data_IF_579467215195
#
_entry.id   IF_579467215195
#
_cell.length_a   1.000
_cell.length_b   1.000
_cell.length_c   1.000
_cell.angle_alpha   90.00
_cell.angle_beta   90.00
_cell.angle_gamma   90.00
#
_symmetry.space_group_name_H-M   'P 1'
#
loop_
_entity.id
_entity.type
_entity.pdbx_description
1 polymer ?
#
# COMPACT_ATOMS: atom_id res chain seq x y z
N UNK A 1 -5.49 5.60 17.37
CA UNK A 1 -6.78 6.25 16.50
C UNK A 1 -5.44 5.91 15.13
N UNK A 2 -6.36 4.74 14.57
CA UNK A 2 -6.15 4.08 13.33
C UNK A 2 -5.86 5.24 12.07
N UNK A 3 -4.64 5.26 11.88
CA UNK A 3 -4.51 5.86 10.34
C UNK A 3 -5.35 5.23 9.32
N UNK A 4 -6.14 6.21 8.16
CA UNK A 4 -7.09 5.44 7.32
C UNK A 4 -7.09 6.55 6.16
N UNK A 5 -6.60 5.59 5.23
CA UNK A 5 -6.46 6.49 3.57
C UNK A 5 -7.39 6.02 2.97
N UNK A 6 -7.28 6.81 2.07
CA UNK A 6 -8.39 6.29 0.25
C UNK A 6 -8.04 7.18 -0.77
N UNK A 7 -7.82 6.14 -1.60
CA UNK A 7 -6.97 6.97 -3.21
C UNK A 7 -7.63 6.18 -4.46
N UNK A 8 -7.26 6.62 -5.44
CA UNK A 8 -7.16 6.54 -6.68
C UNK A 8 -6.48 5.27 -7.50
N UNK A 9 -6.89 4.21 -7.96
CA UNK A 9 -6.02 3.45 -8.23
C UNK A 9 -5.82 3.95 -10.08
N UNK A 10 -4.97 4.46 -10.57
CA UNK A 10 -4.78 4.77 -12.12
C UNK A 10 -3.20 3.68 -12.84
N UNK A 11 -3.73 3.51 -13.70
CA UNK A 11 -3.35 2.36 -14.58
C UNK A 11 -2.38 3.60 -15.74
N UNK A 12 -1.19 2.86 -16.28
CA UNK A 12 -0.22 3.48 -17.25
C UNK A 12 -1.23 4.35 -17.99
N UNK A 13 -1.33 5.39 -18.30
CA UNK A 13 -1.74 6.36 -19.24
C UNK A 13 -3.05 7.32 -18.10
N UNK A 14 -2.73 7.29 -17.39
CA UNK A 14 -3.48 7.86 -16.49
C UNK A 14 -5.14 7.57 -16.39
N UNK A 15 -5.25 6.29 -16.62
CA UNK A 15 -6.75 5.99 -16.78
C UNK A 15 -7.24 5.29 -15.39
N UNK A 16 -8.54 6.01 -14.40
CA UNK A 16 -8.50 5.20 -13.06
C UNK A 16 -9.38 3.83 -13.53
N UNK A 17 -8.71 2.99 -12.76
CA UNK A 17 -8.78 1.67 -12.90
C UNK A 17 -9.71 0.67 -11.78
N UNK A 18 -9.76 1.43 -10.58
CA UNK A 18 -10.10 1.42 -8.93
C UNK A 18 -10.15 2.44 -8.04
N UNK A 19 -9.82 1.19 -6.90
CA UNK A 19 -9.46 2.58 -5.58
C UNK A 19 -8.82 1.84 -4.55
N UNK A 20 -8.15 2.79 -3.89
CA UNK A 20 -7.73 1.97 -2.38
C UNK A 20 -8.17 2.40 -1.14
N UNK A 21 -7.84 1.36 -0.23
CA UNK A 21 -8.38 1.88 0.99
C UNK A 21 -7.69 0.89 1.88
N UNK A 22 -6.84 1.85 3.19
CA UNK A 22 -5.77 1.26 4.25
C UNK A 22 -6.93 1.51 5.08
N UNK A 23 -6.26 0.84 6.56
CA UNK A 23 -6.70 0.65 7.55
C UNK A 23 -5.46 0.37 8.44
N UNK A 24 -4.97 1.41 9.29
CA UNK A 24 -3.74 0.93 10.16
C UNK A 24 -4.18 0.18 11.43
N UNK A 25 -4.06 -1.11 11.93
CA UNK A 25 -3.96 -1.97 12.85
C UNK A 25 -3.21 -1.49 13.91
N UNK A 26 -1.98 -0.69 13.58
CA UNK A 26 -1.13 -0.25 14.67
C UNK A 26 0.20 0.49 14.19
N UNK A 27 0.38 1.94 14.33
CA UNK A 27 1.32 2.70 14.43
C UNK A 27 2.06 2.99 15.48
N UNK A 28 3.49 3.43 15.43
CA UNK A 28 4.58 3.04 16.50
C UNK A 28 5.11 4.76 15.82
N UNK A 29 6.42 5.06 16.42
CA UNK A 29 7.32 6.51 16.31
C UNK A 29 6.80 7.55 16.39
N UNK A 30 7.34 8.25 15.75
CA UNK A 30 6.42 9.73 15.54
C UNK A 30 6.40 11.01 16.60
N UNK A 31 6.40 10.33 17.79
CA UNK A 31 6.45 11.49 19.29
C UNK A 31 6.43 10.95 20.90
N UNK A 32 6.91 11.55 21.49
CA UNK A 32 6.67 10.84 22.82
C UNK A 32 6.09 10.34 23.45
N UNK A 33 5.43 8.83 23.97
CA UNK A 33 4.46 8.19 24.23
C UNK A 33 3.96 6.92 23.56
N UNK A 34 4.45 6.72 22.37
CA UNK A 34 4.42 5.57 21.36
C UNK A 34 5.81 4.87 21.01
N UNK A 35 6.36 3.62 21.04
CA UNK A 35 7.30 2.70 21.18
C UNK A 35 8.14 3.18 19.74
N UNK A 36 9.35 3.59 20.07
CA UNK A 36 10.29 3.73 18.66
C UNK A 36 10.17 2.34 18.16
N UNK A 37 10.23 1.79 16.60
CA UNK A 37 10.33 0.95 15.80
C UNK A 37 11.83 0.42 15.99
N UNK A 38 12.96 1.16 16.60
CA UNK A 38 14.41 1.00 16.52
C UNK A 38 15.08 1.03 17.86
N UNK A 39 15.67 0.35 18.49
CA UNK A 39 16.24 -0.12 19.86
C UNK A 39 17.76 0.51 19.50
N UNK A 40 18.44 1.13 20.27
CA UNK A 40 17.85 2.55 20.66
C UNK A 40 17.54 3.36 19.64
N UNK A 41 16.66 4.20 19.96
CA UNK A 41 15.76 5.04 19.19
C UNK A 41 16.94 6.45 18.54
N UNK A 42 17.37 6.11 16.86
CA UNK A 42 18.17 6.90 16.28
C UNK A 42 17.15 7.80 15.09
N UNK A 43 16.40 7.48 14.65
CA UNK A 43 15.41 7.91 13.44
C UNK A 43 15.08 9.20 13.92
N UNK A 44 14.85 9.68 13.25
CA UNK A 44 14.44 11.23 13.25
C UNK A 44 12.80 10.61 14.05
N UNK A 45 12.61 12.03 15.13
CA UNK A 45 11.15 11.95 15.80
C UNK A 45 9.98 12.00 14.86
N UNK A 46 10.04 12.60 13.50
CA UNK A 46 9.06 12.50 12.49
C UNK A 46 8.89 11.22 11.91
N UNK A 47 9.45 10.51 12.09
CA UNK A 47 9.70 8.80 11.49
C UNK A 47 8.37 8.08 12.19
N UNK A 48 7.42 7.70 11.68
CA UNK A 48 6.37 6.93 11.72
C UNK A 48 6.62 5.65 11.03
N UNK A 49 5.93 4.55 11.54
CA UNK A 49 5.70 3.23 11.44
C UNK A 49 4.04 2.57 11.40
N UNK A 50 3.84 1.87 10.70
CA UNK A 50 2.26 1.89 10.45
C UNK A 50 2.38 0.14 9.89
N UNK A 51 1.24 -0.31 10.24
CA UNK A 51 1.18 -2.16 9.80
C UNK A 51 -0.88 -2.36 10.14
N UNK A 52 -0.95 -2.79 8.53
CA UNK A 52 -2.50 -2.86 8.71
C UNK A 52 -2.72 -3.60 7.10
N UNK A 53 -4.23 -2.98 6.93
CA UNK A 53 -4.66 -3.76 5.96
C UNK A 53 -4.46 -2.88 4.66
N UNK A 54 -4.47 -3.09 3.30
CA UNK A 54 -4.57 -2.38 1.96
C UNK A 54 -5.69 -3.38 1.53
N UNK A 55 -6.64 -2.76 0.62
CA UNK A 55 -7.81 -3.43 -0.24
C UNK A 55 -7.55 -2.58 -1.83
N UNK A 56 -7.30 -3.35 -2.73
CA UNK A 56 -7.27 -2.61 -4.49
C UNK A 56 -8.40 -3.32 -4.48
N UNK A 57 -9.16 -2.14 -4.72
CA UNK A 57 -11.01 -2.84 -5.64
C UNK A 57 -10.76 -2.50 -7.13
N UNK A 58 -11.33 -3.32 -7.63
CA UNK A 58 -11.36 -2.98 -9.42
C UNK A 58 -13.00 -3.28 -9.41
N UNK A 59 -13.37 -2.62 -10.42
CA UNK A 59 -14.94 -3.71 -11.65
C UNK A 59 -14.17 -5.20 -11.26
N UNK A 60 -12.61 -5.44 -11.25
CA UNK A 60 -13.40 -7.15 -11.56
C UNK A 60 -12.85 -7.83 -10.48
N UNK A 61 -12.65 -7.27 -9.26
CA UNK A 61 -12.06 -7.85 -8.46
C UNK A 61 -11.56 -7.22 -6.74
N UNK A 62 -11.04 -7.40 -5.89
CA UNK A 62 -10.62 -7.05 -5.09
C UNK A 62 -9.26 -7.61 -4.40
N UNK A 63 -8.21 -6.93 -4.27
CA UNK A 63 -6.92 -7.79 -4.21
C UNK A 63 -6.80 -7.22 -2.48
N UNK A 64 -6.36 -7.92 -1.49
CA UNK A 64 -6.57 -7.50 -0.01
C UNK A 64 -4.85 -8.13 0.10
N UNK A 65 -4.38 -7.01 0.84
CA UNK A 65 -2.56 -7.29 1.36
C UNK A 65 -2.89 -6.48 2.97
N UNK A 66 -1.82 -7.55 3.29
CA UNK A 66 -1.17 -6.92 4.99
C UNK A 66 0.14 -5.81 4.14
N UNK A 67 -0.40 -5.00 5.14
CA UNK A 67 1.10 -3.68 4.59
C UNK A 67 1.81 -3.53 5.71
N UNK A 68 2.79 -2.60 5.45
CA UNK A 68 3.57 -2.34 6.69
C UNK A 68 4.72 -1.53 6.04
N UNK A 69 4.82 0.06 6.33
CA UNK A 69 5.90 0.98 6.13
C UNK A 69 6.02 2.09 7.08
N UNK A 70 6.76 2.62 6.51
CA UNK A 70 7.38 3.91 7.39
C UNK A 70 7.08 5.21 6.48
N UNK A 71 6.76 6.36 6.97
CA UNK A 71 6.51 7.68 6.95
C UNK A 71 7.43 8.59 7.41
N UNK A 72 8.04 9.69 7.02
CA UNK A 72 8.80 11.02 7.56
C UNK A 72 7.69 11.64 7.08
N UNK A 73 7.26 12.18 8.63
CA UNK A 73 6.10 13.55 8.25
C UNK A 73 6.64 14.86 8.06
N UNK A 74 8.24 14.83 8.34
CA UNK A 74 8.21 16.25 7.93
C UNK A 74 9.04 16.05 6.53
N UNK A 75 9.41 15.20 5.97
CA UNK A 75 9.95 15.48 5.06
C UNK A 75 8.55 15.01 3.82
N UNK A 76 7.08 13.87 4.02
CA UNK A 76 6.01 14.02 3.62
C UNK A 76 6.74 12.68 2.58
N UNK A 77 7.41 11.87 3.02
CA UNK A 77 7.61 10.45 2.38
C UNK A 77 7.29 9.55 2.75
N UNK A 78 6.94 8.39 1.89
CA UNK A 78 6.37 6.73 2.76
C UNK A 78 7.12 5.92 1.93
N UNK A 79 7.51 4.89 2.27
CA UNK A 79 7.09 3.56 1.82
C UNK A 79 6.52 2.82 2.33
N UNK A 80 6.20 1.37 1.64
CA UNK A 80 5.65 0.21 2.38
C UNK A 80 5.34 -0.89 1.60
N UNK A 81 5.61 -1.85 2.46
CA UNK A 81 5.38 -3.47 1.87
C UNK A 81 4.54 -3.98 2.04
N UNK A 82 3.39 -4.08 0.91
CA UNK A 82 2.66 -5.01 0.58
C UNK A 82 2.62 -7.00 0.50
N UNK A 83 2.14 -7.44 1.26
CA UNK A 83 2.08 -9.39 1.16
C UNK A 83 0.83 -9.31 0.56
N UNK A 84 0.69 -10.26 -0.17
CA UNK A 84 -0.74 -10.40 -0.59
C UNK A 84 -1.32 -11.41 0.17
N UNK A 85 -2.57 -11.44 0.53
CA UNK A 85 -3.33 -12.33 1.36
C UNK A 85 -4.38 -12.92 0.41
N UNK A 86 -5.00 -12.44 -0.27
CA UNK A 86 -5.97 -13.19 -1.54
C UNK A 86 -6.55 -11.97 -2.36
N UNK A 87 -7.65 -12.56 -2.45
CA UNK A 87 -8.89 -11.67 -3.54
C UNK A 87 -9.84 -12.12 -4.31
N UNK A 88 -10.39 -11.62 -4.65
CA UNK A 88 -12.20 -11.96 -5.35
C UNK A 88 -11.58 -11.37 -7.11
N UNK A 89 -12.45 -12.16 -7.56
CA UNK A 89 -12.80 -12.04 -9.11
C UNK A 89 -11.42 -12.51 -9.86
N UNK A 90 -10.78 -11.10 -10.81
CA UNK A 90 -9.25 -11.60 -11.47
C UNK A 90 -8.26 -11.91 -10.52
N UNK A 91 -8.78 -11.78 -8.96
CA UNK A 91 -7.45 -11.93 -8.00
C UNK A 91 -7.87 -13.03 -7.01
N UNK A 92 -8.49 -13.98 -7.76
CA UNK A 92 -8.89 -15.32 -7.08
C UNK A 92 -7.70 -16.05 -6.73
N UNK A 93 -6.94 -16.39 -5.65
CA UNK A 93 -6.03 -17.09 -5.32
C UNK A 93 -4.64 -16.12 -5.63
N UNK A 94 -4.68 -14.92 -5.69
CA UNK A 94 -3.75 -14.18 -5.64
C UNK A 94 -2.72 -14.45 -4.51
N UNK A 95 -1.27 -14.12 -4.94
CA UNK A 95 -0.43 -14.16 -4.27
C UNK A 95 0.81 -13.35 -4.41
N UNK A 96 2.05 -13.20 -3.75
CA UNK A 96 2.82 -12.54 -4.22
C UNK A 96 3.43 -11.13 -3.39
N UNK A 97 4.11 -10.27 -3.70
CA UNK A 97 4.60 -9.02 -2.88
C UNK A 97 4.66 -7.90 -3.75
N UNK A 98 4.11 -6.42 -3.48
CA UNK A 98 4.15 -5.60 -3.82
C UNK A 98 4.43 -4.29 -3.20
N UNK A 99 5.46 -3.16 -3.14
CA UNK A 99 5.83 -1.78 -2.89
C UNK A 99 4.91 -0.90 -3.42
N UNK A 100 4.88 0.08 -2.15
CA UNK A 100 4.29 1.55 -2.28
C UNK A 100 5.35 2.64 -1.83
N UNK A 101 5.92 3.09 -3.34
CA UNK A 101 6.57 4.84 -2.95
C UNK A 101 5.89 6.26 -3.02
N UNK A 102 6.04 6.91 -2.31
CA UNK A 102 5.46 7.75 -2.12
C UNK A 102 5.38 9.17 -1.54
N UNK A 103 4.69 10.49 -2.03
CA UNK A 103 4.92 11.40 -1.20
C UNK A 103 2.98 11.73 -0.70
N UNK A 104 3.40 12.52 0.55
CA UNK A 104 2.43 13.51 1.06
C UNK A 104 2.11 14.63 0.05
N UNK A 105 0.38 15.01 -0.23
CA UNK A 105 0.41 16.63 -1.04
C UNK A 105 0.72 17.68 0.22
N UNK A 106 1.25 18.74 -0.28
CA UNK A 106 2.07 19.73 0.50
C UNK A 106 0.65 20.17 1.55
N UNK A 107 -0.44 20.37 1.47
CA UNK A 107 -1.91 20.97 2.39
C UNK A 107 -2.09 19.63 2.76
N UNK A 108 -1.57 18.39 3.23
CA UNK A 108 -1.80 17.21 4.07
C UNK A 108 -3.15 16.60 3.73
N UNK A 109 -3.84 17.19 2.29
CA UNK A 109 -5.34 16.96 1.78
C UNK A 109 -4.92 15.09 0.96
N UNK A 110 -3.40 14.59 0.93
CA UNK A 110 -3.63 13.27 0.15
C UNK A 110 -2.38 12.98 0.07
N UNK A 111 -1.77 12.05 -0.98
CA UNK A 111 -0.57 11.37 -1.47
C UNK A 111 -0.30 11.18 -2.92
N UNK A 112 0.92 10.63 -3.33
CA UNK A 112 1.00 10.41 -4.88
C UNK A 112 1.66 9.16 -4.36
N UNK A 113 1.33 8.06 -5.21
CA UNK A 113 2.52 7.05 -5.04
C UNK A 113 2.73 6.19 -6.23
N UNK A 114 3.24 5.55 -6.64
CA UNK A 114 4.03 4.19 -7.30
C UNK A 114 3.59 3.04 -7.15
N UNK A 115 3.29 2.03 -7.14
CA UNK A 115 3.12 0.27 -7.03
C UNK A 115 3.82 -0.18 -7.50
N UNK A 116 4.96 -0.74 -7.17
CA UNK A 116 5.93 -1.66 -7.77
C UNK A 116 6.20 -3.03 -7.52
N UNK A 117 6.13 -4.21 -8.03
CA UNK A 117 6.27 -5.01 -7.90
C UNK A 117 5.53 -6.50 -8.78
N UNK A 118 5.39 -7.68 -7.66
CA UNK A 118 4.10 -8.29 -8.81
C UNK A 118 3.21 -9.54 -7.92
N UNK A 119 2.55 -9.42 -8.52
CA UNK A 119 0.70 -10.16 -8.38
C UNK A 119 0.51 -11.32 -8.49
N UNK A 120 1.33 -12.63 -8.53
CA UNK A 120 0.58 -14.09 -9.27
C UNK A 120 -0.61 -14.40 -8.98
N UNK A 121 -1.59 -14.58 -9.93
CA UNK A 121 -3.07 -15.16 -10.12
C UNK A 121 -3.07 -16.20 -10.78
N UNK A 122 -4.03 -17.11 -10.23
CA UNK A 122 -4.41 -18.75 -10.50
C UNK A 122 -4.83 -19.24 -11.42
N UNK A 123 -5.78 -18.19 -12.14
CA UNK A 123 -7.00 -18.11 -12.92
C UNK A 123 -6.38 -18.35 -14.10
N UNK A 124 -6.38 -19.54 -14.90
CA UNK A 124 -5.77 -19.96 -16.47
C UNK A 124 -6.68 -18.80 -17.53
N UNK A 125 -8.15 -18.50 -17.17
CA UNK A 125 -8.18 -17.77 -18.41
C UNK A 125 -7.88 -16.18 -18.18
N UNK A 126 -7.30 -16.02 -16.85
CA UNK A 126 -6.40 -14.60 -16.63
C UNK A 126 -4.90 -14.94 -17.41
N UNK A 127 -4.56 -15.77 -17.15
CA UNK A 127 -2.74 -16.48 -17.29
C UNK A 127 -2.44 -16.27 -18.99
N UNK A 128 -3.70 -16.21 -19.75
CA UNK A 128 -3.70 -16.38 -21.33
C UNK A 128 -3.80 -14.89 -21.42
N UNK A 129 -4.10 -13.88 -20.55
CA UNK A 129 -4.07 -12.46 -21.17
C UNK A 129 -3.02 -11.50 -20.85
N UNK A 130 -2.78 -12.09 -19.43
CA UNK A 130 -1.16 -11.48 -18.75
C UNK A 130 -0.17 -12.24 -18.30
N UNK A 131 0.71 -11.86 -19.16
CA UNK A 131 2.23 -12.53 -18.80
C UNK A 131 2.39 -10.93 -17.53
N UNK A 132 2.34 -11.12 -16.61
CA UNK A 132 2.27 -10.54 -15.33
C UNK A 132 2.21 -9.18 -15.27
N UNK A 133 1.44 -9.17 -14.09
CA UNK A 133 -0.13 -8.04 -14.09
C UNK A 133 1.63 -6.98 -13.30
N UNK A 134 2.26 -6.08 -14.27
CA UNK A 134 3.14 -5.13 -13.59
C UNK A 134 2.26 -4.28 -12.83
N UNK A 135 1.97 -4.09 -11.85
CA UNK A 135 1.38 -3.14 -11.38
C UNK A 135 1.84 -1.68 -11.68
N UNK A 136 1.25 -0.58 -12.10
CA UNK A 136 2.38 0.57 -12.47
C UNK A 136 2.51 1.64 -11.87
#
# INVERSE_FOLDING_TARGET
MGLCTAGELTQRGGRVVGSTYYVADGIGGGVIGEDSVVFPPVEPATTWTYAGVLSLITPYGELQSSDAGILDNAAGIFTELNRVQGGTGIFEGASGTFYINGTTLADGSGFEAEITGEVCVTNWWSAMKMRRVFLP
#
